data_IF_876219031180
#
_entry.id   IF_876219031180
#
_cell.length_a   1.000
_cell.length_b   1.000
_cell.length_c   1.000
_cell.angle_alpha   90.00
_cell.angle_beta   90.00
_cell.angle_gamma   90.00
#
_symmetry.space_group_name_H-M   'P 1'
#
loop_
_entity.id
_entity.type
_entity.pdbx_description
1 polymer ?
#
# COMPACT_ATOMS: atom_id res chain seq x y z
N UNK A 1 2.74 -44.09 11.61
CA UNK A 1 1.97 -43.63 10.95
C UNK A 1 1.54 -43.96 9.59
N UNK A 2 0.87 -44.43 9.15
CA UNK A 2 0.94 -45.18 7.38
C UNK A 2 -0.32 -44.22 6.85
N UNK A 3 0.12 -43.63 5.52
CA UNK A 3 -0.49 -43.08 4.92
C UNK A 3 -1.44 -43.94 4.00
N UNK A 4 -2.56 -43.19 4.14
CA UNK A 4 -3.98 -44.08 3.57
C UNK A 4 -3.57 -43.17 1.89
N UNK A 5 -2.82 -44.04 1.13
CA UNK A 5 -3.44 -42.96 -0.40
C UNK A 5 -4.57 -42.70 -0.53
N UNK A 6 -5.19 -41.72 -1.06
CA UNK A 6 -6.37 -41.97 -1.40
C UNK A 6 -6.16 -42.58 -2.74
N UNK A 7 -7.01 -43.55 -2.83
CA UNK A 7 -7.58 -44.38 -4.39
C UNK A 7 -8.19 -42.97 -5.28
N UNK A 8 -7.80 -42.59 -6.28
CA UNK A 8 -8.28 -41.87 -7.11
C UNK A 8 -8.69 -42.88 -7.67
N UNK A 9 -10.25 -43.33 -7.21
CA UNK A 9 -11.18 -43.66 -8.17
C UNK A 9 -11.17 -43.47 -9.69
N UNK A 10 -10.41 -44.10 -10.83
CA UNK A 10 -10.49 -43.64 -12.24
C UNK A 10 -11.82 -43.98 -12.97
N UNK A 11 -12.57 -42.77 -12.50
CA UNK A 11 -13.51 -42.87 -12.91
C UNK A 11 -13.68 -42.88 -14.73
N UNK A 12 -14.18 -44.02 -15.24
CA UNK A 12 -14.55 -44.81 -16.08
C UNK A 12 -15.03 -43.70 -17.30
N UNK A 13 -15.37 -43.38 -18.36
CA UNK A 13 -16.06 -42.85 -19.75
C UNK A 13 -17.22 -43.20 -19.17
N UNK A 14 -18.01 -44.31 -19.32
CA UNK A 14 -19.11 -44.53 -18.61
C UNK A 14 -19.52 -44.30 -17.11
N UNK A 15 -18.86 -43.93 -16.43
CA UNK A 15 -19.15 -43.52 -14.80
C UNK A 15 -19.73 -41.65 -15.15
N UNK A 16 -18.68 -40.86 -16.63
CA UNK A 16 -18.43 -39.49 -16.53
C UNK A 16 -20.19 -39.60 -17.56
N UNK A 17 -20.54 -40.44 -18.43
CA UNK A 17 -21.48 -40.53 -18.67
C UNK A 17 -23.04 -40.61 -18.22
N UNK A 18 -22.85 -41.45 -17.21
CA UNK A 18 -23.87 -41.77 -16.02
C UNK A 18 -23.88 -40.39 -14.90
N UNK A 19 -23.07 -39.59 -14.79
CA UNK A 19 -23.16 -38.80 -13.74
C UNK A 19 -23.76 -37.54 -14.73
N UNK A 20 -23.34 -37.53 -16.13
CA UNK A 20 -23.88 -36.38 -16.88
C UNK A 20 -25.33 -36.52 -17.12
N UNK A 21 -25.56 -37.63 -17.38
CA UNK A 21 -27.48 -38.08 -17.39
C UNK A 21 -27.94 -37.83 -16.46
N UNK A 22 -27.58 -37.96 -15.26
CA UNK A 22 -27.91 -37.99 -13.52
C UNK A 22 -27.87 -36.47 -13.36
N UNK A 23 -26.78 -35.61 -13.85
CA UNK A 23 -27.07 -33.60 -13.82
C UNK A 23 -27.97 -33.77 -14.99
N UNK A 24 -28.06 -33.99 -15.63
CA UNK A 24 -28.95 -33.23 -17.14
C UNK A 24 -30.54 -33.42 -16.86
N UNK A 25 -30.84 -34.36 -15.95
CA UNK A 25 -31.82 -34.82 -15.52
C UNK A 25 -32.74 -33.77 -14.18
N UNK A 26 -31.44 -33.13 -13.97
CA UNK A 26 -31.93 -32.43 -12.60
C UNK A 26 -32.52 -30.88 -13.12
N UNK A 27 -31.90 -30.56 -14.61
CA UNK A 27 -31.90 -29.36 -15.36
C UNK A 27 -32.97 -29.53 -16.29
N UNK A 28 -33.67 -30.98 -17.08
CA UNK A 28 -34.95 -31.11 -17.60
C UNK A 28 -36.02 -31.11 -16.95
N UNK A 29 -36.58 -29.69 -17.85
CA UNK A 29 -38.04 -30.03 -17.62
C UNK A 29 -38.09 -30.68 -18.28
N UNK A 30 -39.94 -31.03 -17.91
CA UNK A 30 -40.93 -32.29 -18.73
C UNK A 30 -42.33 -31.59 -19.27
N UNK A 31 -42.34 -31.30 -20.26
CA UNK A 31 -43.51 -30.32 -20.81
C UNK A 31 -44.58 -30.23 -20.00
N UNK A 32 -44.85 -31.11 -19.06
CA UNK A 32 -45.92 -31.62 -18.22
C UNK A 32 -46.11 -31.37 -16.62
N UNK A 33 -44.76 -30.76 -16.48
CA UNK A 33 -44.63 -30.07 -14.92
C UNK A 33 -44.84 -29.46 -14.99
N UNK A 34 -46.12 -29.24 -14.00
CA UNK A 34 -46.63 -28.24 -12.65
C UNK A 34 -45.93 -26.97 -12.76
N UNK A 35 -45.61 -25.93 -13.78
CA UNK A 35 -44.57 -24.87 -13.48
C UNK A 35 -44.17 -24.52 -12.16
N UNK A 36 -42.61 -24.38 -12.83
CA UNK A 36 -42.38 -23.36 -11.12
C UNK A 36 -41.82 -24.27 -10.22
N UNK A 37 -40.34 -25.04 -10.23
CA UNK A 37 -39.49 -25.32 -9.44
C UNK A 37 -40.28 -24.47 -8.24
N UNK A 38 -40.54 -25.15 -7.27
CA UNK A 38 -40.94 -24.26 -6.10
C UNK A 38 -40.09 -23.53 -5.49
N UNK A 39 -39.79 -22.26 -5.82
CA UNK A 39 -38.33 -21.95 -5.72
C UNK A 39 -38.59 -21.36 -4.06
N UNK A 40 -37.53 -22.24 -3.31
CA UNK A 40 -36.81 -21.52 -1.89
C UNK A 40 -38.13 -21.17 -1.32
N UNK A 41 -39.09 -21.41 -0.61
CA UNK A 41 -39.37 -21.24 0.36
C UNK A 41 -39.86 -19.99 0.55
N UNK A 42 -40.87 -19.68 1.45
CA UNK A 42 -41.54 -17.99 1.50
C UNK A 42 -40.28 -17.19 1.91
N UNK A 43 -40.02 -16.12 1.39
CA UNK A 43 -39.38 -15.21 1.23
C UNK A 43 -39.47 -14.39 2.40
N UNK A 44 -38.71 -13.96 3.86
CA UNK A 44 -39.27 -13.35 4.79
C UNK A 44 -38.24 -11.60 4.34
N UNK A 45 -39.00 -10.61 3.93
CA UNK A 45 -37.95 -9.48 3.61
C UNK A 45 -37.54 -9.00 5.30
N UNK A 46 -38.08 -8.93 6.16
CA UNK A 46 -37.78 -8.59 7.64
C UNK A 46 -36.46 -9.80 8.39
N UNK A 47 -36.22 -10.94 8.27
CA UNK A 47 -35.35 -11.63 8.15
C UNK A 47 -33.98 -11.24 7.13
N UNK A 48 -34.71 -10.79 5.72
CA UNK A 48 -33.44 -10.16 4.82
C UNK A 48 -33.05 -8.87 5.26
N UNK A 49 -33.67 -8.21 5.83
CA UNK A 49 -33.43 -7.07 6.25
C UNK A 49 -32.22 -6.99 7.67
N UNK A 50 -32.70 -7.81 8.28
CA UNK A 50 -32.08 -7.80 9.57
C UNK A 50 -30.58 -8.65 9.14
N UNK A 51 -30.65 -9.30 8.38
CA UNK A 51 -29.39 -10.09 8.58
C UNK A 51 -28.51 -9.20 7.60
N UNK A 52 -28.94 -8.60 6.67
CA UNK A 52 -28.18 -7.60 5.80
C UNK A 52 -27.63 -6.47 6.91
N UNK A 53 -28.30 -5.87 7.76
CA UNK A 53 -28.21 -4.95 8.26
C UNK A 53 -26.73 -5.35 9.37
N UNK A 54 -27.11 -6.53 9.95
CA UNK A 54 -25.96 -7.12 10.87
C UNK A 54 -24.34 -7.07 10.10
N UNK A 55 -24.57 -7.48 8.76
CA UNK A 55 -23.58 -8.18 7.97
C UNK A 55 -23.08 -6.63 7.62
N UNK A 56 -23.55 -5.69 7.14
CA UNK A 56 -23.48 -4.35 7.14
C UNK A 56 -22.76 -3.85 8.21
N UNK A 57 -23.06 -4.01 9.30
CA UNK A 57 -22.43 -2.85 10.57
C UNK A 57 -21.16 -3.84 10.95
N UNK A 58 -21.27 -4.76 10.80
CA UNK A 58 -20.08 -6.13 11.27
C UNK A 58 -19.20 -6.09 9.99
N UNK A 59 -19.31 -5.78 8.78
CA UNK A 59 -18.21 -5.39 7.83
C UNK A 59 -17.63 -4.06 7.72
N UNK A 60 -18.74 -2.96 7.91
CA UNK A 60 -18.05 -1.53 8.21
C UNK A 60 -17.54 -1.09 9.23
N UNK A 61 -18.09 -1.76 10.31
CA UNK A 61 -17.35 -1.63 11.57
C UNK A 61 -16.37 -2.33 11.71
N UNK A 62 -15.75 -3.67 11.74
CA UNK A 62 -14.73 -4.33 11.55
C UNK A 62 -13.35 -3.17 10.47
N UNK A 63 -13.95 -2.97 9.22
CA UNK A 63 -12.95 -1.88 8.54
C UNK A 63 -12.44 -0.85 9.04
N UNK A 64 -13.54 0.11 9.80
CA UNK A 64 -13.55 1.20 10.39
C UNK A 64 -11.66 0.71 11.29
N UNK A 65 -12.40 -0.30 12.31
CA UNK A 65 -11.27 -0.43 13.45
C UNK A 65 -10.14 -0.80 13.04
N UNK A 66 -10.04 -1.33 11.51
CA UNK A 66 -8.77 -1.65 11.35
C UNK A 66 -8.00 -0.93 10.52
N UNK A 67 -8.96 0.46 10.21
CA UNK A 67 -8.31 1.51 9.16
C UNK A 67 -7.89 2.82 10.77
N UNK A 68 -8.75 2.50 11.79
CA UNK A 68 -8.33 3.37 12.72
C UNK A 68 -6.46 2.84 13.56
N UNK A 69 -6.76 1.52 13.45
CA UNK A 69 -5.36 0.71 14.01
C UNK A 69 -4.73 0.89 13.20
N UNK A 70 -4.77 1.00 11.79
CA UNK A 70 -3.28 1.11 10.60
C UNK A 70 -3.00 2.70 11.10
N UNK A 71 -4.26 3.91 11.30
CA UNK A 71 -3.20 5.21 10.97
C UNK A 71 -2.78 5.46 11.87
N UNK A 72 -3.15 5.05 13.44
CA UNK A 72 -2.47 5.08 14.61
C UNK A 72 -0.95 4.10 14.88
N UNK A 73 -0.92 3.04 13.84
CA UNK A 73 1.08 2.33 13.35
C UNK A 73 1.40 3.16 12.71
N UNK A 74 0.71 3.90 11.83
CA UNK A 74 1.47 4.89 10.56
C UNK A 74 2.14 6.05 11.41
N UNK A 75 1.09 6.90 12.57
CA UNK A 75 1.30 7.60 13.00
C UNK A 75 2.49 7.38 14.35
N UNK A 76 2.71 6.20 14.96
CA UNK A 76 3.97 5.78 15.64
C UNK A 76 5.18 5.85 14.95
N UNK A 77 4.13 5.30 14.08
CA UNK A 77 5.87 5.05 13.25
C UNK A 77 6.60 6.06 12.85
N UNK A 78 5.89 7.02 12.08
CA UNK A 78 6.66 8.55 11.83
C UNK A 78 6.91 9.36 13.17
N UNK A 79 6.58 9.41 14.06
CA UNK A 79 6.86 9.80 15.29
C UNK A 79 8.35 9.06 15.62
N UNK A 80 8.35 8.01 16.17
CA UNK A 80 9.25 6.64 16.20
C UNK A 80 10.54 7.44 14.99
N UNK A 81 10.15 7.50 13.99
CA UNK A 81 11.10 7.87 12.67
C UNK A 81 11.83 9.64 12.94
N UNK A 82 10.48 10.31 13.32
CA UNK A 82 11.14 11.49 13.72
C UNK A 82 12.07 11.85 14.88
N UNK A 83 11.87 11.45 16.15
CA UNK A 83 12.05 10.82 17.07
C UNK A 83 13.85 10.26 16.82
N UNK A 84 14.48 9.52 16.09
CA UNK A 84 15.29 8.76 15.15
C UNK A 84 15.94 9.71 14.54
N UNK A 85 15.27 10.73 14.13
CA UNK A 85 16.12 11.26 13.15
C UNK A 85 16.83 12.82 13.78
N UNK A 86 15.35 13.23 14.49
CA UNK A 86 15.88 14.85 15.08
C UNK A 86 16.84 14.87 15.40
N UNK A 87 17.81 13.75 16.66
CA UNK A 87 19.24 13.77 17.11
C UNK A 87 19.94 14.03 15.99
N UNK A 88 20.34 13.23 15.00
CA UNK A 88 20.92 13.56 13.72
C UNK A 88 20.67 14.67 12.84
N UNK A 89 19.58 15.32 12.56
CA UNK A 89 19.26 16.45 12.25
C UNK A 89 19.42 17.60 12.66
N UNK A 90 19.57 17.84 14.03
CA UNK A 90 20.12 18.42 14.67
C UNK A 90 21.46 18.61 14.63
N UNK A 91 22.17 17.72 15.17
CA UNK A 91 23.70 16.95 14.90
C UNK A 91 24.40 17.84 13.70
N UNK A 92 23.52 17.24 12.62
CA UNK A 92 23.97 17.94 11.45
C UNK A 92 23.89 19.22 11.11
N UNK A 93 22.46 19.93 11.35
CA UNK A 93 22.47 21.28 10.88
C UNK A 93 23.17 22.02 12.22
N UNK A 94 23.66 21.92 12.90
CA UNK A 94 24.75 22.46 13.87
C UNK A 94 26.15 22.34 13.39
N UNK A 95 26.64 21.07 12.67
CA UNK A 95 27.99 20.64 12.15
C UNK A 95 27.43 21.76 10.98
N UNK A 96 26.64 21.66 9.73
CA UNK A 96 26.37 22.62 9.05
C UNK A 96 26.92 24.04 9.03
N UNK A 97 26.08 24.66 10.51
CA UNK A 97 26.27 25.87 10.69
C UNK A 97 27.84 26.39 11.52
N UNK A 98 28.45 25.55 11.59
CA UNK A 98 29.59 25.05 11.89
C UNK A 98 31.17 25.85 10.82
N UNK A 99 30.75 24.22 9.39
CA UNK A 99 31.48 24.20 8.48
C UNK A 99 31.21 26.16 7.61
N UNK A 100 29.88 26.40 7.70
CA UNK A 100 29.59 27.46 6.87
C UNK A 100 29.71 28.81 7.75
N UNK A 101 29.71 28.48 9.09
CA UNK A 101 30.55 29.81 9.53
C UNK A 101 32.18 30.16 9.65
N UNK A 102 32.77 28.83 9.80
CA UNK A 102 34.19 29.04 9.10
C UNK A 102 34.35 28.93 7.97
N UNK A 103 33.91 28.95 6.97
CA UNK A 103 34.05 28.94 5.56
C UNK A 103 33.52 30.90 5.22
N UNK A 104 33.10 31.30 5.64
CA UNK A 104 32.41 32.61 6.02
C UNK A 104 33.11 33.77 6.27
N UNK A 105 33.97 33.60 7.63
CA UNK A 105 35.10 33.97 8.57
C UNK A 105 36.18 33.88 8.17
N UNK A 106 36.76 33.10 7.40
CA UNK A 106 38.29 32.30 6.84
C UNK A 106 38.25 31.79 5.79
N UNK A 107 38.03 32.86 4.68
CA UNK A 107 38.00 31.47 3.25
C UNK A 107 39.12 30.94 2.82
N UNK A 108 40.07 30.15 3.25
CA UNK A 108 41.09 29.26 3.17
C UNK A 108 41.11 28.86 1.59
N UNK A 109 42.27 28.92 1.31
CA UNK A 109 42.85 28.80 -0.09
C UNK A 109 42.58 27.30 -0.25
N UNK A 110 42.15 26.75 -1.11
CA UNK A 110 41.83 25.20 -2.01
C UNK A 110 43.09 24.98 -2.00
N UNK A 111 43.78 25.58 -3.19
CA UNK A 111 44.96 25.66 -3.80
C UNK A 111 45.26 27.29 -3.95
N UNK A 112 46.50 27.65 -3.76
CA UNK A 112 46.67 28.89 -4.07
C UNK A 112 47.47 29.08 -5.24
N UNK A 113 48.14 28.03 -5.68
CA UNK A 113 48.72 28.15 -7.08
C UNK A 113 47.58 27.97 -8.20
N UNK A 114 46.65 27.07 -8.09
CA UNK A 114 45.32 27.51 -8.82
C UNK A 114 43.66 28.24 -8.96
N UNK A 115 44.52 29.09 -7.68
CA UNK A 115 43.58 30.30 -7.61
C UNK A 115 41.77 29.77 -7.10
N UNK A 116 42.16 28.84 -6.30
CA UNK A 116 41.12 27.78 -5.53
C UNK A 116 40.85 28.55 -4.30
N UNK A 117 39.69 28.72 -3.92
CA UNK A 117 39.02 29.13 -2.62
C UNK A 117 38.11 28.53 -2.15
N UNK A 118 38.19 28.29 -1.18
CA UNK A 118 36.23 27.40 -0.57
C UNK A 118 35.87 28.22 0.11
N UNK A 119 34.65 28.39 -0.28
CA UNK A 119 33.22 29.19 0.34
C UNK A 119 32.28 28.27 -0.27
N UNK A 120 31.01 28.85 1.08
CA UNK A 120 29.49 28.35 1.26
C UNK A 120 29.31 28.11 -0.10
N UNK A 121 28.48 27.01 0.03
CA UNK A 121 28.11 26.32 -1.30
C UNK A 121 26.31 27.68 -1.69
N UNK A 122 26.08 27.80 -1.20
CA UNK A 122 25.12 29.15 -1.53
C UNK A 122 25.86 30.49 -1.79
N UNK A 123 27.06 30.99 -1.40
CA UNK A 123 27.73 31.95 -2.00
C UNK A 123 28.32 31.36 -3.11
N UNK A 124 28.68 30.58 -3.47
CA UNK A 124 29.15 30.09 -4.73
C UNK A 124 27.97 30.10 -5.84
N UNK A 125 27.14 29.68 -5.47
CA UNK A 125 25.65 29.86 -6.26
C UNK A 125 25.49 31.20 -6.56
N UNK A 126 25.27 31.66 -6.07
CA UNK A 126 24.97 33.17 -5.57
C UNK A 126 26.09 34.00 -6.63
N UNK A 127 27.30 34.05 -6.93
CA UNK A 127 28.67 34.60 -7.51
C UNK A 127 28.32 34.22 -9.08
N UNK A 128 28.18 32.27 -9.33
CA UNK A 128 27.32 32.24 -10.47
C UNK A 128 25.76 32.90 -10.91
N UNK A 129 25.29 32.94 -10.04
CA UNK A 129 23.70 33.59 -10.91
C UNK A 129 23.90 34.79 -11.27
N UNK A 130 24.80 35.58 -10.57
CA UNK A 130 25.20 37.00 -10.74
C UNK A 130 25.78 36.69 -11.68
N UNK A 131 26.97 36.36 -12.58
CA UNK A 131 27.78 36.38 -13.51
C UNK A 131 27.04 35.85 -14.67
N UNK A 132 26.11 35.40 -14.79
CA UNK A 132 25.16 34.55 -15.44
C UNK A 132 23.92 35.76 -15.97
N UNK A 133 23.56 36.23 -15.13
CA UNK A 133 22.46 37.84 -15.51
C UNK A 133 23.38 38.87 -15.69
N UNK A 134 24.38 39.33 -15.53
CA UNK A 134 25.45 40.41 -16.40
C UNK A 134 25.61 39.79 -17.61
N UNK A 135 25.85 38.74 -17.69
CA UNK A 135 25.73 38.30 -19.24
C UNK A 135 24.45 38.49 -20.21
N UNK A 136 23.55 38.16 -19.59
CA UNK A 136 22.58 38.19 -20.36
C UNK A 136 21.65 39.29 -20.74
N UNK A 137 22.51 40.06 -20.23
CA UNK A 137 22.07 41.79 -20.43
C UNK A 137 22.97 42.76 -21.03
N UNK A 138 23.55 42.59 -21.90
CA UNK A 138 24.51 42.89 -23.26
C UNK A 138 24.53 41.57 -24.59
#
# INVERSE_FOLDING_TARGET
>A
MSHSHHESGHHTKADFERELVAHDEWFRHSADEPHHQVSHGETNAAKIGVFLFVVIVATFGSAWVLVKGLLKVLDYKEIARQERNEPFVQEYRESRARWDGALTANPEWADSRAGTVRIPVDLAMQLVIEEYKGKAAN
#
